data_IF_184369527548
#
_entry.id   IF_184369527548
#
_cell.length_a   1.000
_cell.length_b   1.000
_cell.length_c   1.000
_cell.angle_alpha   90.00
_cell.angle_beta   90.00
_cell.angle_gamma   90.00
#
_symmetry.space_group_name_H-M   'P 1'
#
loop_
_entity.id
_entity.type
_entity.pdbx_description
1 polymer ?
#
# COMPACT_ATOMS: atom_id res chain seq x y z
N UNK A 1 13.45 -4.60 8.36
CA UNK A 1 12.63 -3.94 6.93
C UNK A 1 13.13 -5.00 5.60
N UNK A 2 12.15 -4.92 4.83
CA UNK A 2 12.63 -6.37 3.75
C UNK A 2 13.60 -4.99 2.42
N UNK A 3 12.95 -4.21 2.55
CA UNK A 3 13.25 -3.27 0.97
C UNK A 3 14.24 -2.25 1.15
N UNK A 4 15.21 -1.70 1.81
CA UNK A 4 16.01 -0.81 1.76
C UNK A 4 16.80 -1.02 0.13
N UNK A 5 16.91 -1.42 -0.50
CA UNK A 5 17.51 -1.69 -2.19
C UNK A 5 16.13 -1.56 -3.07
N UNK A 6 15.20 -0.76 -2.74
CA UNK A 6 14.17 -0.79 -4.03
C UNK A 6 14.53 0.25 -4.94
N UNK A 7 15.06 0.28 -6.21
CA UNK A 7 15.42 1.37 -7.30
C UNK A 7 14.29 2.32 -7.68
N UNK A 8 13.75 3.13 -6.84
CA UNK A 8 12.07 3.76 -7.11
C UNK A 8 12.61 4.66 -8.44
N UNK A 9 13.78 5.08 -8.58
CA UNK A 9 13.79 5.65 -10.07
C UNK A 9 13.30 4.58 -11.20
N UNK A 10 13.45 3.03 -11.24
CA UNK A 10 13.20 2.08 -12.27
C UNK A 10 11.52 2.11 -12.13
N UNK A 11 10.65 2.10 -10.53
CA UNK A 11 9.68 1.85 -10.11
C UNK A 11 8.48 2.52 -10.47
N UNK A 12 8.55 4.23 -10.85
CA UNK A 12 8.41 5.19 -11.45
C UNK A 12 7.99 4.94 -12.72
N UNK A 13 8.56 4.76 -13.18
CA UNK A 13 8.14 4.42 -14.56
C UNK A 13 7.52 2.97 -14.70
N UNK A 14 6.82 2.47 -13.87
CA UNK A 14 5.48 1.61 -13.64
C UNK A 14 4.23 2.29 -13.15
N UNK A 15 3.75 3.31 -12.99
CA UNK A 15 2.80 3.89 -12.12
C UNK A 15 1.71 2.80 -11.55
N UNK A 16 1.44 1.83 -12.04
CA UNK A 16 0.66 1.07 -10.94
C UNK A 16 1.19 0.61 -9.75
N UNK A 17 2.86 -0.11 -10.63
CA UNK A 17 3.67 -0.64 -9.51
C UNK A 17 4.06 0.23 -8.53
N UNK A 18 4.31 1.54 -8.55
CA UNK A 18 4.73 2.41 -7.94
C UNK A 18 3.69 2.45 -6.83
N UNK A 19 2.47 2.99 -7.44
CA UNK A 19 1.13 3.03 -6.32
C UNK A 19 0.88 2.14 -5.62
N UNK A 20 0.63 0.70 -5.89
CA UNK A 20 0.71 -0.55 -5.17
C UNK A 20 2.10 -0.47 -4.30
N UNK A 21 3.28 -0.21 -4.22
CA UNK A 21 4.03 0.27 -3.31
C UNK A 21 4.21 1.01 -2.13
N UNK A 22 3.92 2.16 -2.98
CA UNK A 22 3.63 3.60 -2.08
C UNK A 22 2.28 3.16 -1.21
N UNK A 23 1.64 2.57 -1.35
CA UNK A 23 0.60 2.00 0.02
C UNK A 23 1.16 1.23 0.74
N UNK A 24 1.97 -0.01 -0.05
CA UNK A 24 2.28 -1.34 1.34
C UNK A 24 3.40 0.00 2.13
N UNK A 25 4.14 0.50 1.43
CA UNK A 25 5.04 1.23 2.50
C UNK A 25 4.08 2.17 3.00
N UNK A 26 3.38 3.36 2.94
CA UNK A 26 2.13 3.81 4.04
C UNK A 26 1.27 2.64 4.78
N UNK A 27 1.22 1.62 4.23
CA UNK A 27 0.31 0.89 5.51
C UNK A 27 1.36 0.34 6.37
N UNK A 28 2.19 -0.37 6.15
CA UNK A 28 3.29 -1.29 6.56
C UNK A 28 3.91 -0.64 7.64
N UNK A 29 4.59 1.05 7.81
CA UNK A 29 5.25 1.34 8.03
C UNK A 29 5.13 2.80 8.70
N UNK A 30 4.09 3.62 7.73
CA UNK A 30 3.66 4.17 8.57
C UNK A 30 2.94 5.28 7.40
N UNK A 31 1.89 6.58 7.77
CA UNK A 31 1.44 7.57 6.82
C UNK A 31 2.75 8.49 6.24
N UNK A 32 3.15 9.07 7.12
CA UNK A 32 4.21 9.84 7.41
C UNK A 32 3.58 11.56 7.47
N UNK A 33 2.17 11.56 7.54
CA UNK A 33 1.13 12.53 7.36
C UNK A 33 0.43 12.83 6.27
N UNK A 34 0.83 11.87 5.29
CA UNK A 34 -0.10 11.65 4.21
C UNK A 34 -1.58 11.34 3.75
N UNK A 35 -2.36 11.58 3.69
CA UNK A 35 -3.79 10.46 3.70
C UNK A 35 -3.69 9.41 2.89
N UNK A 36 -4.16 8.19 3.10
CA UNK A 36 -4.85 7.43 2.10
C UNK A 36 -5.73 7.72 0.81
N UNK A 37 -5.49 7.61 -0.17
CA UNK A 37 -7.32 7.66 -1.35
C UNK A 37 -7.53 6.32 -0.76
N UNK A 38 -8.50 6.52 -0.68
CA UNK A 38 -9.70 4.87 -0.19
C UNK A 38 -9.99 4.18 -1.65
N UNK A 39 -10.14 5.17 -2.82
CA UNK A 39 -9.90 4.54 -4.03
C UNK A 39 -9.32 3.90 -4.95
N UNK A 40 -7.87 4.02 -4.06
CA UNK A 40 -6.41 3.96 -4.86
C UNK A 40 -6.60 2.60 -3.88
N UNK A 41 -6.76 2.33 -2.60
CA UNK A 41 -6.81 1.05 -1.86
C UNK A 41 -7.64 0.21 -2.40
N UNK A 42 -8.46 0.79 -2.76
CA UNK A 42 -9.94 -0.56 -3.34
C UNK A 42 -9.32 -0.93 -4.74
N UNK A 43 -9.29 -0.07 -5.23
CA UNK A 43 -8.69 -0.24 -6.59
C UNK A 43 -7.37 -1.59 -6.66
N UNK A 44 -6.21 -1.40 -5.41
CA UNK A 44 -5.35 -2.44 -5.45
C UNK A 44 -5.63 -3.30 -4.61
N UNK A 45 -6.59 -3.51 -3.84
CA UNK A 45 -6.63 -4.21 -2.64
C UNK A 45 -6.03 -5.63 -2.90
N UNK A 46 -6.84 -6.23 -3.96
CA UNK A 46 -6.11 -7.58 -4.22
C UNK A 46 -4.42 -7.75 -4.73
N UNK A 47 -4.19 -6.69 -4.93
CA UNK A 47 -2.65 -6.64 -5.28
C UNK A 47 -1.97 -6.36 -4.05
N UNK A 48 -2.28 -6.25 -3.09
CA UNK A 48 -1.31 -5.41 -1.86
C UNK A 48 -0.92 -6.47 -1.12
N UNK A 49 0.39 -6.43 -0.96
CA UNK A 49 1.48 -7.17 0.27
C UNK A 49 1.79 -6.18 1.42
N UNK A 50 0.63 -6.74 2.32
CA UNK A 50 0.59 -5.77 3.79
C UNK A 50 0.32 -6.79 5.05
N UNK A 51 0.71 -6.39 6.19
CA UNK A 51 0.88 -7.05 7.26
C UNK A 51 -0.66 -7.44 7.66
N UNK A 52 -1.05 -8.89 7.66
CA UNK A 52 -2.10 -9.20 8.02
C UNK A 52 -3.00 -8.75 9.23
N UNK A 53 -2.56 -8.41 10.13
CA UNK A 53 -3.13 -7.56 11.43
C UNK A 53 -3.67 -5.87 11.03
N UNK A 54 -2.92 -5.11 10.01
CA UNK A 54 -3.31 -4.10 9.44
C UNK A 54 -4.06 -4.06 8.07
N UNK A 55 -4.04 -5.46 7.42
CA UNK A 55 -5.29 -5.98 6.15
C UNK A 55 -6.42 -6.18 7.02
N UNK A 56 -6.46 -6.80 8.30
CA UNK A 56 -7.79 -7.33 8.59
C UNK A 56 -8.83 -5.99 9.19
N UNK A 57 -7.47 -4.38 9.98
CA UNK A 57 -8.63 -3.80 10.60
C UNK A 57 -8.90 -2.90 9.26
N UNK A 58 -8.17 -2.73 8.05
CA UNK A 58 -8.56 -2.28 6.87
C UNK A 58 -9.60 -2.19 6.00
N UNK A 59 -9.63 -4.22 6.30
CA UNK A 59 -10.55 -4.91 5.68
C UNK A 59 -12.02 -4.67 6.51
N UNK A 60 -12.38 -4.57 8.05
CA UNK A 60 -12.92 -3.85 8.44
C UNK A 60 -13.56 -2.56 8.49
N UNK A 61 -12.70 -1.46 8.35
CA UNK A 61 -12.81 -0.38 8.06
C UNK A 61 -13.62 -0.07 6.78
N UNK A 62 -13.31 -0.73 5.48
CA UNK A 62 -13.75 -0.31 4.21
C UNK A 62 -15.13 -1.44 3.93
N UNK A 63 -15.49 -2.11 5.28
CA UNK A 63 -16.22 -3.16 5.29
C UNK A 63 -16.44 -4.15 3.77
N UNK A 64 -15.64 -4.42 3.68
CA UNK A 64 -15.27 -5.94 2.81
C UNK A 64 -15.02 -7.09 3.20
N UNK A 65 -15.89 -8.18 3.68
CA UNK A 65 -15.94 -9.26 4.46
C UNK A 65 -15.34 -10.38 2.90
#
# INVERSE_FOLDING_TARGET
MYNWNINTKKLKKNPEKYAIWKLEQSINFGLNGEKLKVDDLKKYWLKLTIDPQRKKLLEMWLGQH
#
